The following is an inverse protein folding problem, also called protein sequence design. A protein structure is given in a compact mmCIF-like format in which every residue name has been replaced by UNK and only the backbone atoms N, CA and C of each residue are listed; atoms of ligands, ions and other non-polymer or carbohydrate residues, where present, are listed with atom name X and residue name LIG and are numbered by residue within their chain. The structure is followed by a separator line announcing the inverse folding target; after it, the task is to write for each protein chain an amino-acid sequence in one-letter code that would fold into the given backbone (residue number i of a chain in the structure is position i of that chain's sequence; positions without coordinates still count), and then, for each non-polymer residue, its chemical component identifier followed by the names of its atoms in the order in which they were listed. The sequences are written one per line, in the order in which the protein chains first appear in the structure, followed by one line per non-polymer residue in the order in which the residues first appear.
data_IF_376697063232
#
_entry.id   IF_376697063232
#
_cell.length_a   1.000
_cell.length_b   1.000
_cell.length_c   1.000
_cell.angle_alpha   90.00
_cell.angle_beta   90.00
_cell.angle_gamma   90.00
#
_symmetry.space_group_name_H-M   'P 1'
#
loop_
_entity.id
_entity.type
_entity.pdbx_description
1 polymer ?
#
# COMPACT_ATOMS: atom_id res chain seq x y z
N UNK A 1 -64.04 -20.49 -43.96
CA UNK A 1 -63.12 -20.20 -45.09
C UNK A 1 -61.73 -20.44 -44.53
N UNK A 2 -61.31 -21.01 -44.75
CA UNK A 2 -59.60 -21.05 -43.49
C UNK A 2 -58.71 -19.93 -44.33
N UNK A 3 -58.70 -18.52 -43.32
CA UNK A 3 -57.48 -17.87 -43.63
C UNK A 3 -56.13 -18.36 -43.65
N UNK A 4 -55.77 -17.99 -45.01
CA UNK A 4 -54.31 -18.69 -45.58
C UNK A 4 -53.64 -18.11 -44.26
N UNK A 5 -52.13 -18.86 -43.74
CA UNK A 5 -51.46 -18.45 -42.99
C UNK A 5 -50.66 -17.54 -43.90
N UNK A 6 -50.53 -16.22 -43.70
CA UNK A 6 -49.70 -15.36 -44.08
C UNK A 6 -48.32 -15.72 -43.97
N UNK A 7 -47.02 -15.43 -44.36
CA UNK A 7 -46.17 -15.66 -44.92
C UNK A 7 -45.24 -15.91 -43.73
N UNK A 8 -44.99 -16.89 -43.43
CA UNK A 8 -44.22 -17.71 -41.96
C UNK A 8 -43.01 -16.44 -41.54
N UNK A 9 -42.29 -15.93 -42.26
CA UNK A 9 -41.63 -14.79 -42.19
C UNK A 9 -42.09 -13.99 -41.65
N UNK A 10 -43.33 -13.09 -42.28
CA UNK A 10 -43.38 -11.60 -41.73
C UNK A 10 -44.24 -11.92 -40.86
N UNK A 11 -44.73 -13.05 -39.98
CA UNK A 11 -45.37 -13.44 -38.41
C UNK A 11 -44.25 -13.70 -37.82
N UNK A 12 -43.41 -14.34 -38.49
CA UNK A 12 -42.11 -14.34 -37.05
C UNK A 12 -41.38 -12.78 -36.87
N UNK A 13 -41.29 -11.81 -38.26
CA UNK A 13 -40.37 -10.53 -38.25
C UNK A 13 -41.74 -9.69 -36.58
N UNK A 14 -42.81 -9.94 -37.17
CA UNK A 14 -44.11 -8.99 -36.37
C UNK A 14 -43.91 -9.52 -34.77
N UNK A 15 -43.50 -11.24 -34.28
CA UNK A 15 -43.49 -11.41 -33.39
C UNK A 15 -42.23 -10.49 -32.47
N UNK A 16 -40.80 -10.75 -33.40
CA UNK A 16 -39.24 -10.20 -32.73
C UNK A 16 -39.58 -8.74 -32.92
N UNK A 17 -40.80 -7.84 -33.91
CA UNK A 17 -40.68 -6.43 -33.55
C UNK A 17 -41.30 -6.23 -32.18
N UNK A 18 -42.32 -6.93 -32.43
CA UNK A 18 -43.14 -6.64 -31.07
C UNK A 18 -42.17 -7.37 -29.71
N UNK A 19 -41.85 -8.08 -29.70
CA UNK A 19 -41.24 -8.04 -28.56
C UNK A 19 -40.29 -7.35 -27.62
N UNK A 20 -39.33 -6.83 -29.19
CA UNK A 20 -38.33 -5.67 -29.51
C UNK A 20 -38.93 -4.17 -28.80
N UNK A 21 -40.03 -4.14 -29.01
CA UNK A 21 -40.45 -2.96 -28.71
C UNK A 21 -41.22 -3.07 -27.14
N UNK A 22 -41.36 -4.24 -26.78
CA UNK A 22 -42.11 -4.30 -25.58
C UNK A 22 -40.20 -4.23 -24.74
N UNK A 23 -39.69 -5.10 -24.72
CA UNK A 23 -38.02 -4.80 -23.86
C UNK A 23 -37.88 -3.59 -24.20
N UNK A 24 -37.88 -2.52 -25.11
CA UNK A 24 -37.43 -1.50 -25.36
C UNK A 24 -38.48 -0.43 -24.65
N UNK A 25 -39.79 -1.04 -23.66
CA UNK A 25 -40.63 0.20 -23.32
C UNK A 25 -40.47 -0.39 -22.06
N UNK A 26 -39.77 -1.56 -21.41
CA UNK A 26 -40.04 -2.18 -20.38
C UNK A 26 -39.18 -0.94 -19.34
N UNK A 27 -40.36 -0.25 -18.50
CA UNK A 27 -39.36 0.42 -17.38
C UNK A 27 -38.59 -0.31 -16.23
N UNK A 28 -37.58 0.02 -15.46
CA UNK A 28 -36.86 0.27 -14.60
C UNK A 28 -38.00 -0.89 -13.23
N UNK A 29 -38.73 -0.74 -13.05
CA UNK A 29 -40.10 -0.51 -12.00
C UNK A 29 -40.85 -2.27 -12.60
N UNK A 30 -40.96 -2.30 -13.71
CA UNK A 30 -41.19 -3.79 -14.14
C UNK A 30 -39.86 -4.47 -14.08
N UNK A 31 -38.93 -4.31 -14.87
CA UNK A 31 -37.78 -5.00 -14.53
C UNK A 31 -37.23 -5.58 -13.44
N UNK A 32 -37.31 -5.03 -12.18
CA UNK A 32 -37.22 -4.75 -10.83
C UNK A 32 -38.52 -5.89 -10.62
N UNK A 33 -39.83 -5.67 -10.80
CA UNK A 33 -40.91 -6.67 -10.56
C UNK A 33 -40.70 -8.03 -11.55
N UNK A 34 -40.17 -8.14 -12.35
CA UNK A 34 -39.79 -9.74 -12.91
C UNK A 34 -38.54 -10.62 -12.53
N UNK A 35 -37.49 -9.66 -11.72
CA UNK A 35 -36.59 -10.02 -11.51
C UNK A 35 -36.99 -10.97 -9.96
N UNK A 36 -37.94 -10.00 -9.39
CA UNK A 36 -38.64 -10.44 -7.82
C UNK A 36 -38.99 -11.82 -8.16
N UNK A 37 -39.92 -11.42 -8.60
CA UNK A 37 -40.77 -12.84 -9.83
C UNK A 37 -40.30 -14.18 -9.79
N UNK A 38 -39.08 -14.16 -10.07
CA UNK A 38 -38.08 -14.88 -10.52
C UNK A 38 -37.63 -15.56 -8.96
N UNK A 39 -37.60 -14.94 -7.90
CA UNK A 39 -37.09 -15.20 -6.46
C UNK A 39 -35.76 -14.87 -6.67
N UNK A 40 -35.38 -14.11 -7.53
CA UNK A 40 -34.01 -13.09 -6.99
C UNK A 40 -34.84 -12.03 -6.45
N UNK A 41 -32.98 -11.10 -5.91
CA UNK A 41 -32.46 -10.14 -4.78
C UNK A 41 -32.31 -9.10 -5.78
N UNK A 42 -32.70 -8.52 -6.59
CA UNK A 42 -31.63 -6.96 -7.30
C UNK A 42 -31.28 -6.26 -6.34
N UNK A 43 -31.55 -5.93 -5.17
CA UNK A 43 -31.08 -5.11 -4.18
C UNK A 43 -29.45 -6.28 -3.42
N UNK A 44 -29.68 -7.39 -3.24
CA UNK A 44 -28.37 -7.86 -2.88
C UNK A 44 -27.60 -8.18 -4.31
N UNK A 45 -27.74 -8.15 -5.69
CA UNK A 45 -26.76 -7.97 -6.73
C UNK A 45 -26.50 -6.84 -6.51
N UNK A 46 -27.20 -5.24 -6.40
CA UNK A 46 -26.76 -3.87 -5.90
C UNK A 46 -25.75 -3.81 -5.26
N UNK A 47 -25.44 -4.74 -3.84
CA UNK A 47 -25.04 -4.60 -2.97
C UNK A 47 -23.48 -5.12 -2.97
N UNK A 48 -23.60 -6.52 -4.09
CA UNK A 48 -22.65 -7.22 -4.06
C UNK A 48 -21.44 -6.15 -5.24
N UNK A 49 -22.13 -5.48 -6.36
CA UNK A 49 -21.34 -4.59 -7.01
C UNK A 49 -20.61 -3.34 -6.64
N UNK A 50 -21.47 -3.01 -5.41
CA UNK A 50 -21.36 -2.12 -4.72
C UNK A 50 -19.98 -2.16 -3.89
N UNK A 51 -20.44 -3.27 -3.13
CA UNK A 51 -19.21 -3.91 -2.12
C UNK A 51 -17.67 -4.26 -3.56
N UNK A 52 -17.82 -4.53 -4.47
CA UNK A 52 -16.34 -4.85 -5.52
C UNK A 52 -15.83 -3.38 -5.88
N UNK A 53 -16.81 -2.66 -6.11
CA UNK A 53 -16.08 -0.62 -6.04
C UNK A 53 -15.31 -0.58 -5.28
N UNK A 54 -16.33 -0.65 -4.08
CA UNK A 54 -15.60 -0.03 -2.43
C UNK A 54 -14.42 -0.45 -2.56
N UNK A 55 -14.19 -1.93 -2.80
CA UNK A 55 -13.22 -2.66 -2.63
C UNK A 55 -11.93 -2.21 -3.27
N UNK A 56 -11.90 -2.23 -5.12
CA UNK A 56 -10.95 -1.65 -5.91
C UNK A 56 -11.09 0.12 -5.64
N UNK A 57 -11.53 0.90 -5.12
CA UNK A 57 -11.40 2.30 -4.84
C UNK A 57 -10.26 2.31 -3.07
N UNK A 58 -10.35 1.66 -2.16
CA UNK A 58 -9.93 1.82 -1.01
C UNK A 58 -8.75 0.68 -1.64
N UNK A 59 -8.53 -0.22 -2.51
CA UNK A 59 -7.06 -0.77 -2.82
C UNK A 59 -6.45 0.18 -3.55
N UNK A 60 -6.90 1.37 -4.56
CA UNK A 60 -5.82 2.21 -4.92
C UNK A 60 -5.99 3.31 -4.46
N UNK A 61 -6.31 3.79 -3.60
CA UNK A 61 -6.00 4.44 -2.46
C UNK A 61 -5.07 4.51 -1.91
N UNK A 62 -4.81 2.85 -1.18
CA UNK A 62 -4.17 2.47 -0.28
C UNK A 62 -2.58 2.06 -1.09
N UNK A 63 -2.56 2.05 -2.56
CA UNK A 63 -1.60 1.87 -3.36
C UNK A 63 0.24 2.50 -3.04
N UNK A 64 -0.02 3.46 -2.91
CA UNK A 64 0.45 4.67 -2.51
C UNK A 64 1.43 3.84 -1.03
N UNK A 65 0.83 4.40 0.32
CA UNK A 65 0.92 3.36 1.13
C UNK A 65 1.31 1.71 1.22
N UNK A 66 1.08 1.27 0.47
CA UNK A 66 1.60 -0.40 0.34
C UNK A 66 3.01 -0.22 -0.63
N UNK A 67 2.89 0.77 -1.52
CA UNK A 67 4.42 0.85 -2.00
C UNK A 67 5.33 1.58 -0.99
N UNK A 68 4.89 2.19 -0.20
CA UNK A 68 5.83 3.18 0.72
C UNK A 68 6.32 2.00 1.39
N UNK A 69 5.59 0.77 2.17
CA UNK A 69 5.82 -0.04 3.01
C UNK A 69 6.50 -0.99 2.56
N UNK A 70 6.31 -1.19 1.20
CA UNK A 70 7.38 -2.16 0.40
C UNK A 70 8.64 -1.85 0.18
N UNK A 71 8.64 -0.64 -0.22
CA UNK A 71 10.27 0.16 -0.23
C UNK A 71 11.02 0.30 1.36
N UNK A 72 10.33 0.66 2.16
CA UNK A 72 10.64 0.53 3.47
C UNK A 72 11.26 -0.85 4.02
N UNK A 73 10.34 -1.95 3.91
CA UNK A 73 11.09 -3.49 3.85
C UNK A 73 11.78 -3.77 3.21
N UNK A 74 11.98 -2.88 1.67
CA UNK A 74 13.46 -3.12 0.92
C UNK A 74 14.85 -2.66 1.86
N UNK A 75 13.87 -0.95 1.64
CA UNK A 75 15.48 -0.73 2.45
C UNK A 75 16.25 -1.56 3.93
N UNK A 76 15.09 -1.64 4.91
CA UNK A 76 15.89 -2.77 5.96
C UNK A 76 16.30 -3.55 5.88
N UNK A 77 15.74 -4.38 4.75
CA UNK A 77 16.52 -5.81 4.23
C UNK A 77 18.04 -5.16 3.84
N UNK A 78 17.74 -4.68 2.91
CA UNK A 78 19.44 -3.73 2.32
C UNK A 78 19.93 -3.73 3.22
N UNK A 79 19.35 -2.99 4.39
CA UNK A 79 20.39 -2.52 5.26
C UNK A 79 20.87 -3.73 6.33
N UNK A 80 19.98 -4.85 6.13
CA UNK A 80 20.01 -6.00 7.04
C UNK A 80 21.16 -6.97 6.95
N UNK A 81 21.07 -6.74 5.50
CA UNK A 81 22.25 -7.85 4.51
C UNK A 81 23.49 -6.95 4.36
N UNK A 82 23.96 -5.49 4.88
CA UNK A 82 25.23 -5.45 4.56
C UNK A 82 25.69 -5.91 5.67
N UNK A 83 27.13 -5.85 6.00
CA UNK A 83 28.25 -6.47 6.88
C UNK A 83 28.42 -4.88 7.62
N UNK A 84 27.61 -4.37 8.86
CA UNK A 84 28.10 -3.55 9.81
C UNK A 84 29.15 -4.10 10.66
N UNK A 85 30.10 -3.39 10.66
CA UNK A 85 31.57 -3.52 11.64
C UNK A 85 31.12 -2.72 13.24
N UNK A 86 29.62 -3.21 13.50
CA UNK A 86 29.75 -2.20 15.13
C UNK A 86 30.05 -3.30 15.85
N UNK A 87 30.37 -2.73 17.38
CA UNK A 87 30.70 -3.74 18.57
C UNK A 87 29.71 -4.89 18.59
N UNK A 88 30.05 -5.77 19.24
CA UNK A 88 28.72 -6.73 19.97
C UNK A 88 28.03 -6.27 20.96
N UNK A 89 28.88 -5.94 21.99
CA UNK A 89 28.45 -5.02 23.07
C UNK A 89 27.31 -4.14 22.95
N UNK A 90 26.52 -3.90 24.05
CA UNK A 90 25.13 -2.56 23.70
C UNK A 90 26.27 -1.70 24.45
N UNK A 91 27.31 -1.84 25.46
CA UNK A 91 27.98 -0.59 26.34
C UNK A 91 28.93 0.16 25.54
N UNK A 92 29.70 -1.04 24.32
CA UNK A 92 30.32 -0.08 23.70
C UNK A 92 29.48 0.52 22.49
N UNK A 93 28.36 0.25 21.83
CA UNK A 93 27.62 0.82 20.89
C UNK A 93 27.37 2.02 21.66
N UNK A 94 26.43 2.17 22.85
CA UNK A 94 26.52 3.58 23.38
C UNK A 94 27.58 4.53 23.51
N UNK A 95 28.97 4.16 24.16
CA UNK A 95 30.65 4.32 23.91
C UNK A 95 30.64 5.45 22.38
N UNK A 96 30.60 4.21 21.60
CA UNK A 96 30.51 4.47 20.13
C UNK A 96 29.56 5.97 19.70
N UNK A 97 28.37 5.90 19.89
CA UNK A 97 27.62 7.05 19.88
C UNK A 97 27.88 8.12 20.69
N UNK A 98 28.36 7.57 22.09
CA UNK A 98 28.82 9.37 22.49
C UNK A 98 29.93 9.74 22.15
N UNK A 99 30.96 9.04 21.28
CA UNK A 99 32.09 9.51 20.89
C UNK A 99 31.79 10.30 19.29
N UNK A 100 31.11 9.69 18.57
CA UNK A 100 30.38 10.45 17.26
C UNK A 100 29.99 11.52 17.81
N UNK A 101 28.62 12.00 18.87
CA UNK A 101 28.54 12.81 19.07
C UNK A 101 29.04 13.75 19.74
N UNK A 102 30.18 13.69 20.60
CA UNK A 102 31.61 14.39 21.25
C UNK A 102 32.32 15.26 19.71
N UNK A 103 32.29 14.28 18.86
CA UNK A 103 33.66 14.82 17.80
C UNK A 103 32.56 15.55 16.50
N UNK A 104 31.19 15.70 16.80
CA UNK A 104 30.20 16.21 15.42
C UNK A 104 29.44 16.49 16.13
N UNK A 105 29.57 17.91 17.28
CA UNK A 105 28.17 18.64 17.95
C UNK A 105 27.15 18.76 17.40
N UNK A 106 27.27 19.66 16.03
CA UNK A 106 26.11 19.85 14.61
C UNK A 106 25.53 18.80 14.36
N UNK A 107 25.86 17.67 14.82
CA UNK A 107 24.58 16.26 14.29
C UNK A 107 24.24 15.88 15.27
N UNK A 108 24.50 16.51 16.68
CA UNK A 108 23.79 16.30 17.53
C UNK A 108 22.42 16.77 18.01
N UNK A 109 22.41 18.14 17.49
CA UNK A 109 20.99 19.10 17.47
C UNK A 109 19.95 18.89 15.91
N UNK A 110 21.12 18.05 14.72
CA UNK A 110 20.15 17.69 13.64
C UNK A 110 19.13 16.66 13.89
N UNK A 111 20.41 15.30 14.70
CA UNK A 111 19.34 14.07 15.06
C UNK A 111 18.89 14.23 15.99
N UNK A 112 18.76 14.89 17.07
CA UNK A 112 18.46 14.43 18.82
C UNK A 112 16.87 15.99 18.22
N UNK A 113 16.34 15.67 17.55
CA UNK A 113 14.34 16.61 17.82
C UNK A 113 14.11 15.97 18.87
N UNK A 114 14.58 16.78 19.80
CA UNK A 114 13.46 16.76 21.54
C UNK A 114 13.08 15.45 21.74
N UNK A 115 13.01 14.86 21.36
CA UNK A 115 12.33 13.22 21.76
C UNK A 115 13.73 12.37 22.57
N UNK A 116 14.52 12.39 22.21
CA UNK A 116 16.20 11.98 22.64
C UNK A 116 17.05 12.91 23.11
N UNK A 117 16.48 13.75 24.04
CA UNK A 117 17.67 14.29 24.90
C UNK A 117 18.39 13.79 26.04
N UNK A 118 17.41 12.86 26.42
CA UNK A 118 18.61 11.50 27.49
C UNK A 118 18.94 10.50 26.89
N UNK A 119 20.45 10.67 26.01
CA UNK A 119 20.85 9.10 25.92
C UNK A 119 21.07 8.43 26.61
N UNK A 120 21.04 8.59 28.16
CA UNK A 120 20.73 7.14 29.05
C UNK A 120 19.51 6.73 28.31
N UNK A 121 18.18 7.17 28.29
CA UNK A 121 16.97 6.46 28.27
C UNK A 121 16.48 5.74 26.84
N UNK A 122 17.34 5.55 26.07
CA UNK A 122 17.54 5.02 24.85
C UNK A 122 17.35 3.51 24.56
N UNK A 123 16.72 2.54 24.54
CA UNK A 123 16.92 1.28 24.03
C UNK A 123 17.73 1.21 23.25
N UNK A 124 18.58 -0.13 23.70
CA UNK A 124 19.62 -0.63 22.85
C UNK A 124 19.20 -0.82 21.41
N UNK A 125 17.98 -1.10 21.13
CA UNK A 125 17.81 -1.68 19.64
C UNK A 125 17.84 -0.36 18.78
N UNK A 126 17.44 0.63 19.76
CA UNK A 126 17.16 1.99 18.88
C UNK A 126 18.82 2.82 18.83
N UNK A 127 19.71 2.60 19.44
CA UNK A 127 21.02 2.52 19.50
C UNK A 127 21.97 1.83 18.43
N UNK A 128 21.77 0.69 18.24
CA UNK A 128 21.98 0.03 16.91
C UNK A 128 21.25 0.55 15.59
N UNK A 129 20.11 0.84 15.71
CA UNK A 129 19.68 1.32 14.26
C UNK A 129 20.27 2.29 14.53
N UNK A 130 20.84 3.97 15.03
CA UNK A 130 20.93 4.69 14.54
C UNK A 130 22.23 4.71 14.22
N UNK A 131 23.36 4.01 15.12
CA UNK A 131 24.66 3.76 14.51
C UNK A 131 24.92 3.35 13.15
N UNK A 132 24.36 2.00 12.94
CA UNK A 132 23.98 1.72 11.34
C UNK A 132 23.68 2.61 10.49
N UNK A 133 22.39 3.55 10.61
CA UNK A 133 22.28 5.04 9.85
C UNK A 133 23.61 6.08 9.92
N UNK A 134 24.47 5.92 10.85
CA UNK A 134 25.61 6.79 11.16
C UNK A 134 26.74 6.00 10.20
N UNK A 135 26.68 4.69 10.12
CA UNK A 135 27.70 4.20 9.36
C UNK A 135 26.87 4.38 7.90
N UNK A 136 25.84 4.17 7.31
CA UNK A 136 25.83 4.44 6.00
C UNK A 136 25.81 5.96 5.36
N UNK A 137 25.44 6.50 6.70
CA UNK A 137 25.97 7.97 6.14
C UNK A 137 27.88 8.65 6.28
N UNK A 138 28.46 7.49 6.27
CA UNK A 138 30.04 7.05 6.09
C UNK A 138 30.33 7.75 7.60
N UNK A 139 29.75 8.70 8.61
CA UNK A 139 29.92 9.54 9.45
C UNK A 139 30.90 8.52 10.80
N UNK A 140 30.86 7.08 10.33
CA UNK A 140 31.45 6.49 11.36
C UNK A 140 32.80 5.84 10.75
N UNK A 141 33.20 5.81 9.48
CA UNK A 141 34.57 5.32 8.40
C UNK A 141 35.32 6.43 8.98
N UNK A 142 34.75 8.13 8.86
CA UNK A 142 35.89 8.94 9.52
C UNK A 142 36.00 9.29 10.52
N UNK A 143 35.20 8.58 11.53
CA UNK A 143 35.95 8.34 13.38
C UNK A 143 36.68 7.23 13.69
N UNK A 144 36.70 5.90 12.75
CA UNK A 144 37.76 4.96 13.39
C UNK A 144 39.36 5.38 12.05
N UNK A 145 38.82 6.49 11.44
CA UNK A 145 40.66 7.12 10.83
C UNK A 145 41.53 6.73 11.66
N UNK A 146 42.74 5.94 11.30
CA UNK A 146 44.16 5.27 11.14
C UNK A 146 44.49 6.87 10.46
N UNK A 147 45.27 7.65 11.29
CA UNK A 147 46.08 8.80 10.70
C UNK A 147 45.86 8.86 9.18
N UNK A 148 45.44 9.68 7.93
CA UNK A 148 45.65 9.18 6.94
C UNK A 148 47.25 9.12 6.64
N UNK A 149 47.83 8.32 5.93
CA UNK A 149 49.32 8.40 5.42
C UNK A 149 48.83 8.71 3.51
N UNK A 150 48.65 9.99 3.41
CA UNK A 150 48.99 10.46 2.35
C UNK A 150 47.50 10.91 1.66
N UNK A 151 46.51 11.96 1.78
CA UNK A 151 46.74 13.11 0.35
C UNK A 151 45.72 14.02 0.74
#
# INVERSE_FOLDING_TARGET
MAGTINNPEEALRAIMNALAEDAANLSDEDAIAEIRAEGRDPARAAERVRAILRKACTNERQRPLRAAAEEYRRRVKEMRNRRYTLPESPEERRRLLELVMLRRPAMKSAFLTAQYRDFECLPDDDIESILKQLQELGVLEDISGDPDPER
#
